data_IF_256000040782
#
_entry.id   IF_256000040782
#
_cell.length_a   1.000
_cell.length_b   1.000
_cell.length_c   1.000
_cell.angle_alpha   90.00
_cell.angle_beta   90.00
_cell.angle_gamma   90.00
#
_symmetry.space_group_name_H-M   'P 1'
#
loop_
_entity.id
_entity.type
_entity.pdbx_description
1 polymer ?
#
# COMPACT_ATOMS: atom_id res chain seq x y z
N UNK A 1 -23.64 -9.57 -8.99
CA UNK A 1 -22.45 -9.99 -8.17
C UNK A 1 -21.07 -8.96 -8.85
N UNK A 2 -20.24 -8.40 -7.69
CA UNK A 2 -19.04 -8.06 -8.06
C UNK A 2 -18.32 -8.79 -7.26
N UNK A 3 -17.00 -9.53 -8.17
CA UNK A 3 -16.14 -10.38 -7.73
C UNK A 3 -14.87 -9.79 -8.19
N UNK A 4 -14.07 -9.01 -6.90
CA UNK A 4 -13.09 -8.46 -6.62
C UNK A 4 -12.78 -7.28 -7.68
N UNK A 5 -14.00 -6.35 -7.46
CA UNK A 5 -14.20 -5.43 -8.08
C UNK A 5 -14.87 -4.93 -9.67
N UNK A 6 -15.15 -6.08 -9.94
CA UNK A 6 -15.35 -6.42 -11.47
C UNK A 6 -16.92 -7.53 -11.47
N UNK A 7 -17.89 -6.36 -12.42
CA UNK A 7 -19.12 -6.91 -12.31
C UNK A 7 -19.70 -7.96 -13.16
N UNK A 8 -19.81 -9.14 -12.07
CA UNK A 8 -20.01 -10.64 -12.94
C UNK A 8 -21.79 -10.92 -12.92
N UNK A 9 -22.64 -10.01 -13.29
CA UNK A 9 -24.06 -10.12 -13.35
C UNK A 9 -24.65 -9.39 -12.84
N UNK A 10 -25.80 -9.46 -13.53
CA UNK A 10 -27.00 -8.66 -13.01
C UNK A 10 -28.43 -8.74 -12.87
N UNK A 11 -29.16 -9.31 -11.98
CA UNK A 11 -30.87 -8.94 -11.26
C UNK A 11 -31.51 -7.61 -11.87
N UNK A 12 -32.49 -8.16 -11.92
CA UNK A 12 -33.22 -6.09 -11.71
C UNK A 12 -33.31 -5.75 -11.25
N UNK A 13 -33.25 -3.59 -10.51
CA UNK A 13 -33.66 -3.50 -9.38
C UNK A 13 -34.67 -4.07 -8.40
N UNK A 14 -35.04 -5.11 -7.57
CA UNK A 14 -35.64 -5.25 -6.92
C UNK A 14 -35.67 -3.99 -5.86
N UNK A 15 -37.35 -3.94 -5.33
CA UNK A 15 -37.42 -3.41 -3.96
C UNK A 15 -36.01 -3.31 -2.97
N UNK A 16 -36.21 -2.13 -1.83
CA UNK A 16 -35.45 -2.64 -0.61
C UNK A 16 -35.71 -3.98 0.13
N UNK A 17 -34.25 -5.06 0.68
CA UNK A 17 -34.72 -5.83 1.39
C UNK A 17 -35.61 -5.44 2.50
N UNK A 18 -37.20 -6.26 2.43
CA UNK A 18 -38.35 -6.18 3.17
C UNK A 18 -38.04 -7.21 4.36
N UNK A 19 -36.56 -8.16 4.48
CA UNK A 19 -36.40 -8.91 5.42
C UNK A 19 -36.07 -8.26 6.90
N UNK A 20 -36.86 -9.40 7.41
CA UNK A 20 -36.35 -8.72 9.21
C UNK A 20 -35.37 -9.44 10.17
N UNK A 21 -35.67 -10.81 9.58
CA UNK A 21 -34.22 -11.52 9.91
C UNK A 21 -33.64 -12.35 9.16
N UNK A 22 -32.41 -12.85 9.04
CA UNK A 22 -32.32 -13.89 7.82
C UNK A 22 -30.42 -14.39 8.52
N UNK A 23 -30.79 -15.83 8.13
CA UNK A 23 -29.55 -16.89 8.59
C UNK A 23 -28.24 -16.50 7.28
N UNK A 24 -27.33 -15.99 7.40
CA UNK A 24 -26.39 -16.16 6.84
C UNK A 24 -25.03 -17.29 6.99
N UNK A 25 -24.73 -18.46 6.12
CA UNK A 25 -23.57 -19.35 6.38
C UNK A 25 -22.62 -19.25 5.15
N UNK A 26 -21.21 -18.87 5.82
CA UNK A 26 -19.77 -18.86 5.20
C UNK A 26 -19.33 -20.20 5.22
N UNK A 27 -19.20 -20.31 4.09
CA UNK A 27 -17.79 -21.82 3.86
C UNK A 27 -18.04 -22.76 3.80
N UNK A 28 -19.77 -22.95 4.08
CA UNK A 28 -20.39 -24.24 4.39
C UNK A 28 -21.87 -23.86 4.76
N UNK A 29 -23.24 -24.97 3.10
CA UNK A 29 -24.45 -24.55 3.87
C UNK A 29 -24.79 -25.64 3.52
N UNK A 30 -25.83 -26.16 4.96
CA UNK A 30 -26.43 -27.76 4.89
C UNK A 30 -27.54 -27.52 4.49
N UNK A 31 -28.29 -27.75 3.43
CA UNK A 31 -29.81 -27.41 2.78
C UNK A 31 -30.38 -29.03 3.38
N UNK A 32 -29.93 -29.91 3.10
CA UNK A 32 -30.16 -31.40 3.56
C UNK A 32 -29.31 -32.56 4.12
N UNK A 33 -29.40 -33.46 4.92
CA UNK A 33 -28.94 -34.24 5.87
C UNK A 33 -28.11 -35.40 4.93
N UNK A 34 -27.97 -35.11 3.56
CA UNK A 34 -27.70 -36.79 3.19
C UNK A 34 -26.47 -36.34 1.90
N UNK A 35 -25.45 -34.93 2.15
CA UNK A 35 -24.47 -34.94 0.69
C UNK A 35 -23.59 -34.48 1.29
N UNK A 36 -22.19 -35.06 1.30
CA UNK A 36 -21.10 -34.86 1.64
C UNK A 36 -20.90 -33.24 0.74
N UNK A 37 -20.91 -32.25 1.56
CA UNK A 37 -20.54 -31.24 0.75
C UNK A 37 -18.86 -30.85 0.96
N UNK A 38 -18.04 -30.39 0.34
CA UNK A 38 -16.59 -29.83 0.25
C UNK A 38 -16.58 -28.42 1.23
N UNK A 39 -16.75 -28.64 2.23
CA UNK A 39 -16.76 -27.10 2.82
C UNK A 39 -15.33 -26.35 1.92
N UNK A 40 -15.67 -25.12 2.23
CA UNK A 40 -14.97 -23.90 1.26
C UNK A 40 -13.51 -24.20 2.56
N UNK A 41 -12.69 -24.64 1.41
CA UNK A 41 -11.23 -24.97 1.86
C UNK A 41 -9.86 -23.55 1.61
N UNK A 42 -9.49 -22.75 1.72
CA UNK A 42 -9.08 -21.74 1.36
C UNK A 42 -9.29 -20.91 3.27
N UNK A 43 -8.50 -19.07 2.32
CA UNK A 43 -8.51 -18.16 3.72
C UNK A 43 -9.93 -17.21 3.36
N UNK A 44 -10.85 -17.12 4.66
CA UNK A 44 -11.88 -15.74 4.19
C UNK A 44 -11.14 -14.49 5.12
N UNK A 45 -10.50 -13.65 4.87
CA UNK A 45 -10.09 -12.67 5.29
C UNK A 45 -11.09 -11.61 6.54
N UNK A 46 -12.06 -10.79 5.77
CA UNK A 46 -12.97 -9.99 5.87
C UNK A 46 -14.44 -10.10 5.38
N UNK A 47 -15.40 -10.27 6.63
CA UNK A 47 -16.82 -10.10 5.58
C UNK A 47 -17.73 -9.00 6.69
N UNK A 48 -18.01 -8.23 5.36
CA UNK A 48 -18.85 -6.94 5.95
C UNK A 48 -20.10 -6.96 5.18
N UNK A 49 -20.74 -6.96 6.41
CA UNK A 49 -22.37 -6.39 5.95
C UNK A 49 -22.62 -4.79 6.25
N UNK A 50 -23.17 -4.31 4.98
CA UNK A 50 -23.49 -3.39 4.69
C UNK A 50 -25.08 -2.32 4.29
N UNK A 51 -25.81 -1.92 5.23
CA UNK A 51 -27.17 -1.86 5.41
C UNK A 51 -27.56 -0.73 3.90
N UNK A 52 -26.45 -0.68 2.92
CA UNK A 52 -26.84 0.37 1.79
C UNK A 52 -26.16 -0.37 0.63
N UNK A 53 -26.75 0.10 -0.72
CA UNK A 53 -26.04 -0.29 -1.89
C UNK A 53 -24.58 0.34 -2.05
N UNK A 54 -23.75 -0.22 -2.07
CA UNK A 54 -22.25 0.13 -2.64
C UNK A 54 -22.23 0.83 -3.78
N UNK A 55 -21.37 1.58 -3.91
CA UNK A 55 -21.13 2.02 -5.79
C UNK A 55 -19.85 0.86 -6.10
N UNK A 56 -19.63 1.11 -7.28
CA UNK A 56 -18.05 0.21 -8.16
C UNK A 56 -17.01 0.74 -7.63
N UNK A 57 -16.87 2.17 -7.03
CA UNK A 57 -15.90 2.67 -6.77
C UNK A 57 -15.31 2.60 -5.14
N UNK A 58 -16.34 2.65 -4.32
CA UNK A 58 -16.34 2.17 -2.79
C UNK A 58 -16.37 0.35 -2.71
N UNK A 59 -16.56 -0.19 -3.63
CA UNK A 59 -16.69 -1.88 -3.62
C UNK A 59 -15.32 -2.30 -4.06
N UNK A 60 -14.86 -1.28 -5.21
CA UNK A 60 -13.43 -1.55 -5.49
C UNK A 60 -11.94 -1.40 -4.08
N UNK A 61 -12.56 0.11 -3.92
CA UNK A 61 -11.71 0.50 -2.78
C UNK A 61 -11.83 -0.45 -1.60
N UNK A 62 -13.05 -1.23 -1.35
CA UNK A 62 -12.97 -1.88 -0.06
C UNK A 62 -12.18 -3.53 -0.23
N UNK A 63 -12.52 -4.30 -1.55
CA UNK A 63 -11.56 -4.90 -2.01
C UNK A 63 -10.31 -5.09 -2.27
N UNK A 64 -10.04 -3.91 -2.33
CA UNK A 64 -8.51 -3.80 -2.70
C UNK A 64 -7.35 -2.75 -1.91
N UNK A 65 -7.93 -2.06 -1.12
CA UNK A 65 -7.13 -1.39 -0.26
C UNK A 65 -6.49 -1.94 1.23
N UNK A 66 -5.38 -2.18 0.81
CA UNK A 66 -4.67 -2.97 1.31
C UNK A 66 -4.78 -2.53 3.23
N UNK A 67 -3.92 -1.41 3.63
CA UNK A 67 -4.11 -0.53 4.53
C UNK A 67 -4.39 0.98 4.33
N UNK A 68 -4.29 1.49 5.16
CA UNK A 68 -4.29 3.52 5.27
C UNK A 68 -3.73 3.82 6.64
N UNK A 69 -2.94 3.95 6.42
CA UNK A 69 -2.23 4.90 8.17
C UNK A 69 -2.58 6.55 7.91
N UNK A 70 -3.34 6.95 8.53
CA UNK A 70 -4.04 7.94 8.13
C UNK A 70 -2.90 9.09 9.29
N UNK A 71 -1.99 8.61 10.22
CA UNK A 71 -1.43 8.91 11.47
C UNK A 71 -2.20 10.14 12.62
N UNK A 72 -3.57 10.12 11.96
CA UNK A 72 -4.17 10.74 13.19
C UNK A 72 -4.26 10.85 14.42
N UNK A 73 -4.49 11.56 15.33
CA UNK A 73 -4.54 11.81 17.14
C UNK A 73 -3.02 10.82 17.30
N UNK A 74 -1.84 10.47 16.23
CA UNK A 74 -0.98 10.02 16.42
C UNK A 74 -1.09 8.48 16.57
N UNK A 75 -2.25 7.93 15.92
CA UNK A 75 -2.74 6.40 16.28
C UNK A 75 -1.70 5.90 14.34
N UNK A 76 -1.46 4.47 15.20
CA UNK A 76 -0.94 3.59 14.52
C UNK A 76 -1.74 2.44 13.65
N UNK A 77 -2.92 2.90 13.91
CA UNK A 77 -4.60 1.76 14.08
C UNK A 77 -4.49 1.77 12.39
N UNK A 78 -4.64 0.62 11.68
CA UNK A 78 -5.32 1.21 9.80
C UNK A 78 -6.95 1.72 10.12
N UNK A 79 -6.38 2.99 9.39
CA UNK A 79 -7.87 3.01 9.08
C UNK A 79 -9.09 2.39 7.61
N UNK A 80 -8.39 1.50 6.99
CA UNK A 80 -8.36 0.52 6.20
C UNK A 80 -9.28 -0.39 6.42
N UNK A 81 -9.99 -1.57 5.65
CA UNK A 81 -10.34 -2.82 6.01
C UNK A 81 -10.28 -4.03 6.61
N UNK A 82 -8.70 -3.91 6.76
CA UNK A 82 -7.92 -5.32 7.38
C UNK A 82 -7.65 -5.12 8.59
N UNK A 83 -7.44 -4.07 9.26
CA UNK A 83 -7.12 -3.90 10.65
C UNK A 83 -6.00 -4.28 10.89
N UNK A 84 -4.33 -4.20 10.04
CA UNK A 84 -3.58 -4.54 9.70
C UNK A 84 -2.89 -3.46 10.80
N UNK A 85 -2.74 -3.15 12.12
CA UNK A 85 -2.02 -2.12 12.73
C UNK A 85 -0.60 -1.88 12.52
N UNK A 86 -0.16 -0.79 12.83
CA UNK A 86 1.19 -0.62 12.97
C UNK A 86 2.37 -0.63 14.13
N UNK A 87 3.25 -0.73 13.78
CA UNK A 87 4.35 0.56 14.96
C UNK A 87 5.12 0.92 14.85
N UNK A 88 5.33 2.43 16.07
CA UNK A 88 6.01 3.39 15.23
C UNK A 88 7.30 3.61 16.28
N UNK A 89 8.49 3.63 16.10
CA UNK A 89 9.71 3.84 16.73
C UNK A 89 10.45 5.36 16.52
N UNK A 90 10.31 6.24 17.57
CA UNK A 90 11.44 7.14 17.95
C UNK A 90 10.62 8.21 16.21
N UNK A 91 9.26 8.04 16.20
CA UNK A 91 7.99 8.92 15.86
C UNK A 91 7.24 9.87 16.71
N UNK A 92 7.05 11.15 15.98
CA UNK A 92 6.23 12.14 17.00
C UNK A 92 4.92 12.71 15.65
N UNK A 93 3.86 12.89 16.12
CA UNK A 93 2.96 13.22 15.63
C UNK A 93 2.93 14.75 15.50
N UNK A 94 2.71 15.63 14.34
CA UNK A 94 3.19 16.87 14.69
C UNK A 94 2.20 16.96 13.39
N UNK A 95 1.47 18.57 12.97
CA UNK A 95 0.80 18.85 12.15
C UNK A 95 1.17 18.48 10.02
N UNK A 96 0.02 17.50 9.48
CA UNK A 96 0.52 16.75 8.68
C UNK A 96 -0.49 17.53 7.43
N UNK A 97 -0.10 16.84 6.10
CA UNK A 97 -0.62 17.46 5.10
C UNK A 97 -2.01 17.48 5.08
N UNK A 98 -2.61 16.31 6.04
CA UNK A 98 -4.28 16.20 6.13
C UNK A 98 -4.35 16.20 8.02
N UNK A 99 -4.64 17.02 8.21
CA UNK A 99 -4.74 16.40 9.90
C UNK A 99 -3.30 16.81 10.90
N UNK A 100 -3.07 15.51 10.80
CA UNK A 100 -2.06 15.06 11.71
C UNK A 100 -0.45 14.32 10.38
N UNK A 101 0.42 14.41 10.74
CA UNK A 101 1.39 13.30 10.49
C UNK A 101 2.65 12.86 11.11
N UNK A 102 3.06 11.95 10.75
CA UNK A 102 4.87 11.36 11.78
C UNK A 102 5.29 12.21 11.21
N UNK A 103 6.39 12.62 12.28
CA UNK A 103 8.12 13.15 12.46
C UNK A 103 8.78 12.33 12.23
N UNK A 104 9.43 12.17 11.19
CA UNK A 104 11.23 10.98 11.13
C UNK A 104 12.40 11.90 11.58
N UNK A 105 12.65 12.76 12.89
CA UNK A 105 13.58 13.10 13.43
C UNK A 105 15.11 12.84 14.34
N UNK A 106 14.56 11.54 14.37
CA UNK A 106 16.06 10.73 14.83
C UNK A 106 16.50 9.55 14.02
N UNK A 107 17.92 9.73 14.80
CA UNK A 107 19.04 8.79 13.94
C UNK A 107 18.02 7.61 13.41
N UNK A 108 17.58 6.83 14.11
CA UNK A 108 16.55 5.68 14.19
C UNK A 108 15.13 6.00 14.16
N UNK A 109 14.20 6.55 13.08
CA UNK A 109 12.92 6.91 13.50
C UNK A 109 12.23 5.69 12.22
N UNK A 110 11.12 5.38 12.76
CA UNK A 110 10.31 4.62 11.52
C UNK A 110 9.32 4.10 11.91
N UNK A 111 8.13 3.83 11.26
CA UNK A 111 6.94 3.06 11.35
C UNK A 111 7.08 2.37 10.31
N UNK A 112 6.45 0.79 10.49
CA UNK A 112 6.13 -0.43 10.22
C UNK A 112 4.71 -1.11 10.07
N UNK A 113 4.24 -1.78 8.91
CA UNK A 113 3.36 -2.56 9.05
C UNK A 113 4.05 -3.78 8.44
N UNK A 114 3.80 -4.75 8.77
CA UNK A 114 3.26 -6.55 8.37
C UNK A 114 2.46 -7.20 8.44
N UNK A 115 2.66 -8.68 7.61
CA UNK A 115 1.48 -9.59 7.43
C UNK A 115 0.99 -9.42 5.73
N UNK A 116 1.17 -8.20 5.19
CA UNK A 116 0.92 -7.92 3.20
C UNK A 116 1.30 -9.26 2.69
N UNK A 117 0.27 -10.55 3.08
CA UNK A 117 0.99 -11.64 2.01
C UNK A 117 0.66 -11.06 0.45
N UNK A 118 -0.28 -10.59 -0.19
CA UNK A 118 -0.38 -10.15 -1.72
C UNK A 118 0.67 -9.20 -2.02
N UNK A 119 1.95 -8.53 -1.39
CA UNK A 119 2.98 -8.03 -1.75
C UNK A 119 4.01 -9.27 -1.98
N UNK A 120 3.75 -10.55 -1.36
CA UNK A 120 4.79 -11.54 -1.37
C UNK A 120 4.50 -12.53 -2.73
N UNK A 121 3.40 -11.95 -3.41
CA UNK A 121 3.14 -12.71 -4.47
C UNK A 121 3.60 -12.23 -5.82
N UNK A 122 4.27 -13.45 -6.43
CA UNK A 122 4.93 -13.11 -7.89
C UNK A 122 3.67 -12.51 -8.70
N UNK A 123 3.70 -11.50 -9.94
CA UNK A 123 2.98 -10.56 -10.75
C UNK A 123 1.84 -10.46 -9.93
N UNK A 124 2.04 -9.72 -8.70
CA UNK A 124 0.75 -9.26 -8.03
C UNK A 124 0.72 -7.93 -7.84
N UNK A 125 -0.41 -7.01 -8.46
CA UNK A 125 -0.57 -5.52 -9.08
C UNK A 125 -0.08 -5.14 -7.47
N UNK A 126 0.24 -3.75 -7.72
CA UNK A 126 0.15 -3.16 -6.20
C UNK A 126 0.60 -1.72 -6.45
N UNK A 127 0.20 -0.83 -5.35
CA UNK A 127 0.29 0.38 -5.45
C UNK A 127 0.34 1.08 -4.12
N UNK A 128 1.62 1.57 -4.06
CA UNK A 128 2.11 2.78 -2.61
C UNK A 128 1.43 3.82 -2.79
N UNK A 129 1.28 5.02 -2.14
CA UNK A 129 0.71 6.27 -2.40
C UNK A 129 1.06 6.97 -0.96
N UNK A 130 1.42 8.03 -1.19
CA UNK A 130 1.64 8.75 0.81
C UNK A 130 2.09 10.16 0.37
N UNK A 131 2.15 10.87 1.44
CA UNK A 131 2.60 12.54 1.38
C UNK A 131 3.83 12.70 2.04
N UNK A 132 4.97 13.14 1.44
CA UNK A 132 6.33 13.40 1.84
C UNK A 132 6.68 14.64 2.27
N UNK A 133 7.28 15.33 2.87
CA UNK A 133 7.88 16.91 3.02
C UNK A 133 9.33 16.56 3.95
N UNK A 134 10.48 16.40 3.10
CA UNK A 134 11.64 16.36 3.53
C UNK A 134 12.36 17.61 4.01
N UNK A 135 12.82 17.09 4.97
CA UNK A 135 13.72 18.06 6.23
C UNK A 135 14.99 18.34 5.04
N UNK A 136 15.48 17.30 4.46
CA UNK A 136 16.85 16.88 3.97
C UNK A 136 16.74 16.12 2.66
N UNK A 137 17.22 16.15 1.63
CA UNK A 137 17.48 15.65 0.58
C UNK A 137 18.84 15.28 0.23
N UNK A 138 19.63 15.61 0.35
CA UNK A 138 20.76 15.65 0.11
C UNK A 138 21.60 14.50 0.44
N UNK A 139 22.25 13.78 0.42
CA UNK A 139 22.85 12.31 1.25
C UNK A 139 22.15 11.19 0.83
N UNK A 140 20.63 11.92 0.38
CA UNK A 140 19.78 10.39 -0.38
C UNK A 140 18.92 9.67 1.10
N UNK A 141 18.24 9.02 0.92
CA UNK A 141 17.51 8.41 2.31
C UNK A 141 16.73 7.12 1.41
N UNK A 142 16.38 5.90 2.13
CA UNK A 142 14.74 5.18 2.16
C UNK A 142 13.68 5.77 3.12
N UNK A 143 12.91 6.07 2.10
CA UNK A 143 11.43 6.52 2.38
C UNK A 143 10.54 5.56 2.53
N UNK A 144 10.16 4.16 1.81
CA UNK A 144 9.70 3.73 1.86
C UNK A 144 10.56 1.81 1.75
N UNK A 145 10.76 0.95 2.66
CA UNK A 145 11.60 -0.37 2.50
C UNK A 145 10.36 -1.69 2.22
N UNK A 146 10.63 -2.48 1.30
CA UNK A 146 9.89 -3.73 1.52
C UNK A 146 10.76 -4.92 1.72
N UNK A 147 10.45 -5.76 2.97
CA UNK A 147 11.22 -6.50 3.30
C UNK A 147 10.62 -8.09 3.48
N UNK A 148 11.18 -9.33 3.38
CA UNK A 148 9.94 -10.43 4.35
C UNK A 148 10.30 -10.51 5.67
N UNK A 149 11.24 -9.70 6.28
CA UNK A 149 11.51 -9.38 8.07
C UNK A 149 10.87 -8.39 8.39
N UNK A 150 10.29 -8.23 9.31
CA UNK A 150 9.98 -6.80 10.06
C UNK A 150 11.86 -6.18 10.44
N UNK A 151 12.86 -7.18 10.11
CA UNK A 151 14.14 -6.23 10.66
C UNK A 151 14.34 -5.62 9.70
N UNK A 152 13.97 -5.60 8.61
CA UNK A 152 14.37 -5.10 7.24
C UNK A 152 15.28 -5.93 6.26
N UNK A 153 15.15 -7.19 6.30
CA UNK A 153 15.80 -8.41 5.49
C UNK A 153 14.94 -9.63 5.30
N UNK A 154 15.73 -10.45 4.91
CA UNK A 154 15.43 -11.43 3.58
C UNK A 154 15.09 -10.67 2.48
N UNK A 155 14.06 -11.26 1.86
CA UNK A 155 13.78 -10.73 0.23
C UNK A 155 13.60 -9.30 0.91
N UNK A 156 14.16 -8.16 -0.03
CA UNK A 156 14.11 -7.19 0.61
C UNK A 156 14.36 -6.14 -0.80
N UNK A 157 13.50 -4.72 -0.98
CA UNK A 157 14.09 -3.68 -1.66
C UNK A 157 13.84 -2.64 -1.16
N UNK A 158 14.51 -1.23 -1.50
CA UNK A 158 13.65 0.30 -1.15
C UNK A 158 13.03 0.72 -2.21
N UNK A 159 11.95 0.49 -2.54
CA UNK A 159 10.83 0.64 -2.95
C UNK A 159 10.80 2.22 -3.19
N UNK A 160 10.66 2.82 -2.57
CA UNK A 160 10.61 4.23 -2.68
C UNK A 160 11.94 5.24 -1.88
N UNK A 161 12.58 5.81 -2.50
CA UNK A 161 13.42 6.43 -1.70
C UNK A 161 14.10 7.68 -2.60
N UNK A 162 15.64 8.57 -2.03
CA UNK A 162 16.18 9.29 -2.48
C UNK A 162 17.53 8.99 -3.31
N UNK A 163 17.99 9.54 -4.15
CA UNK A 163 19.62 9.42 -4.87
C UNK A 163 20.13 10.20 -3.72
N UNK A 164 21.79 10.07 -3.64
CA UNK A 164 22.33 11.28 -3.25
C UNK A 164 22.00 11.99 -3.27
N UNK A 165 21.96 12.29 -4.51
CA UNK A 165 21.44 13.96 -5.19
C UNK A 165 19.87 14.39 -4.59
N UNK A 166 19.54 13.85 -4.20
CA UNK A 166 18.02 13.96 -3.04
C UNK A 166 17.01 13.94 -4.23
N UNK A 167 17.42 13.05 -5.71
CA UNK A 167 16.25 12.55 -6.47
C UNK A 167 14.99 11.59 -6.19
N UNK A 168 13.93 11.74 -6.11
CA UNK A 168 12.95 10.53 -5.72
C UNK A 168 13.27 9.85 -6.57
N UNK A 169 12.86 8.31 -6.00
CA UNK A 169 13.02 6.77 -6.74
C UNK A 169 12.18 6.34 -6.31
N UNK A 170 11.41 5.26 -7.75
CA UNK A 170 10.50 4.18 -7.38
C UNK A 170 11.09 3.13 -8.39
N UNK A 171 10.88 2.02 -7.07
CA UNK A 171 11.60 1.03 -7.88
C UNK A 171 10.97 -0.76 -7.66
N UNK A 172 10.78 -1.30 -8.43
CA UNK A 172 10.50 -2.62 -8.37
C UNK A 172 11.50 -3.85 -8.60
N UNK A 173 11.15 -5.13 -8.25
CA UNK A 173 11.77 -6.05 -8.51
C UNK A 173 11.16 -7.05 -9.64
N UNK A 174 12.23 -7.55 -10.45
CA UNK A 174 12.19 -8.68 -12.12
C UNK A 174 12.90 -9.61 -11.97
N UNK A 175 13.92 -9.59 -10.81
CA UNK A 175 15.69 -10.12 -11.12
C UNK A 175 16.41 -9.01 -10.98
N UNK A 176 15.82 -8.00 -10.93
CA UNK A 176 16.96 -6.60 -11.05
C UNK A 176 16.20 -5.93 -10.51
N UNK A 177 16.37 -4.47 -10.41
CA UNK A 177 15.91 -2.92 -10.00
C UNK A 177 15.16 -2.58 -10.93
N UNK A 178 14.15 -2.53 -11.62
CA UNK A 178 13.03 -1.91 -12.40
C UNK A 178 13.17 -0.71 -11.80
N UNK A 179 13.66 0.89 -12.13
CA UNK A 179 14.15 1.97 -11.71
C UNK A 179 13.32 2.88 -12.24
N UNK A 180 12.66 4.15 -11.60
CA UNK A 180 12.06 5.38 -12.47
C UNK A 180 13.03 6.37 -11.05
N UNK A 181 13.58 7.12 -12.15
CA UNK A 181 14.13 8.72 -11.27
C UNK A 181 13.29 9.59 -11.73
N UNK A 182 13.01 10.40 -10.82
CA UNK A 182 12.87 11.75 -10.67
C UNK A 182 13.03 12.88 -10.38
N UNK A 183 12.87 14.01 -10.03
CA UNK A 183 13.47 15.38 -10.34
C UNK A 183 13.39 15.29 -8.77
N UNK A 184 14.26 16.21 -8.03
CA UNK A 184 14.79 16.26 -6.91
C UNK A 184 13.71 17.52 -6.14
N UNK A 185 13.17 16.53 -4.68
CA UNK A 185 12.08 17.46 -3.92
C UNK A 185 12.36 18.38 -3.53
N UNK A 186 11.32 19.39 -3.09
CA UNK A 186 11.66 20.96 -2.69
C UNK A 186 11.44 19.97 -1.48
N UNK A 187 12.62 21.38 -0.93
CA UNK A 187 12.47 21.11 1.23
C UNK A 187 11.65 21.67 1.99
N UNK A 188 11.06 21.07 2.48
CA UNK A 188 9.98 21.53 3.62
C UNK A 188 8.89 21.78 2.94
N UNK A 189 8.41 21.04 1.67
CA UNK A 189 6.87 21.32 0.89
C UNK A 189 6.45 19.41 0.63
N UNK A 190 5.55 19.62 0.77
CA UNK A 190 4.16 18.60 0.96
C UNK A 190 4.22 18.33 -0.87
N UNK A 191 5.26 16.89 -1.24
CA UNK A 191 4.82 16.01 -2.23
C UNK A 191 4.03 14.69 -1.75
N UNK A 192 3.13 14.68 -3.04
CA UNK A 192 2.46 13.27 -2.59
C UNK A 192 2.90 12.51 -3.95
N UNK A 193 3.53 11.17 -3.82
CA UNK A 193 4.22 10.67 -4.07
C UNK A 193 3.63 9.07 -4.39
N UNK A 194 3.02 8.51 -5.64
CA UNK A 194 2.53 7.60 -5.79
C UNK A 194 3.22 6.33 -6.77
N UNK A 195 3.43 4.90 -6.31
CA UNK A 195 3.98 4.30 -7.13
C UNK A 195 2.92 3.30 -7.40
N UNK A 196 3.01 2.84 -8.84
CA UNK A 196 1.70 1.63 -9.12
C UNK A 196 2.96 0.51 -9.97
N UNK A 197 2.19 -0.39 -9.74
CA UNK A 197 3.02 -1.83 -10.41
C UNK A 197 1.50 -2.42 -11.14
N UNK A 198 1.65 -3.01 -12.76
CA UNK A 198 1.01 -4.03 -12.89
C UNK A 198 1.46 -4.84 -14.03
N UNK A 199 1.57 -6.68 -14.69
CA UNK A 199 1.77 -6.99 -14.84
C UNK A 199 1.74 -6.13 -16.85
N UNK A 200 0.67 -5.29 -17.22
CA UNK A 200 0.30 -4.85 -18.31
C UNK A 200 0.69 -3.36 -18.45
N UNK A 201 1.61 -2.66 -17.15
CA UNK A 201 1.96 -0.97 -17.33
C UNK A 201 2.71 -1.35 -16.91
N UNK A 202 3.62 -2.08 -16.30
CA UNK A 202 4.64 -2.21 -15.91
C UNK A 202 4.55 -1.25 -14.43
N UNK A 203 5.47 -0.36 -13.66
CA UNK A 203 6.07 0.14 -13.15
C UNK A 203 5.99 1.63 -13.82
N UNK A 204 5.14 2.49 -12.66
CA UNK A 204 4.97 3.97 -12.74
C UNK A 204 5.10 4.83 -11.58
N UNK A 205 5.66 6.02 -11.58
CA UNK A 205 5.82 7.03 -10.60
C UNK A 205 4.74 8.01 -10.88
N UNK A 206 4.25 8.58 -9.88
CA UNK A 206 3.15 9.84 -9.78
C UNK A 206 3.10 11.00 -8.92
N UNK A 207 3.83 12.02 -9.32
CA UNK A 207 4.14 13.03 -8.19
C UNK A 207 2.95 13.99 -8.35
N UNK A 208 2.37 14.70 -7.17
CA UNK A 208 1.02 15.56 -7.11
C UNK A 208 0.03 15.05 -8.03
N UNK A 209 -0.54 13.73 -8.21
CA UNK A 209 -1.55 13.18 -8.57
C UNK A 209 -1.21 13.10 -10.47
N UNK A 210 -0.05 13.53 -10.78
CA UNK A 210 0.31 13.36 -12.37
C UNK A 210 1.43 12.00 -12.40
N UNK A 211 1.35 11.70 -13.36
CA UNK A 211 1.91 10.65 -14.04
C UNK A 211 3.33 11.40 -14.84
N UNK A 212 4.32 11.19 -13.70
CA UNK A 212 6.40 11.13 -14.08
C UNK A 212 6.17 10.74 -15.29
N UNK A 213 6.47 9.42 -14.98
CA UNK A 213 7.29 8.63 -15.94
C UNK A 213 6.81 7.04 -15.61
N UNK A 214 7.13 6.01 -16.47
CA UNK A 214 6.92 4.54 -16.51
C UNK A 214 8.08 3.89 -16.65
N UNK A 215 7.98 2.57 -16.38
CA UNK A 215 8.82 1.55 -17.19
C UNK A 215 7.94 0.89 -18.40
N UNK A 216 8.90 0.08 -19.08
CA UNK A 216 8.00 -1.37 -19.79
C UNK A 216 7.11 -2.40 -18.93
N UNK A 217 6.26 -3.24 -19.19
CA UNK A 217 5.55 -3.91 -18.85
C UNK A 217 7.06 -4.88 -18.19
N UNK A 218 6.50 -6.04 -17.17
CA UNK A 218 7.64 -6.99 -16.63
C UNK A 218 6.85 -7.85 -15.85
N UNK A 219 7.41 -8.79 -15.28
CA UNK A 219 7.12 -9.67 -14.01
C UNK A 219 7.72 -9.58 -13.01
N UNK A 220 6.87 -8.76 -12.28
CA UNK A 220 7.42 -8.71 -10.63
C UNK A 220 7.71 -9.81 -9.96
N UNK A 221 9.03 -9.89 -9.73
CA UNK A 221 8.80 -11.17 -8.49
C UNK A 221 9.31 -10.73 -6.84
N UNK A 222 8.95 -11.50 -6.35
CA UNK A 222 8.50 -11.33 -4.65
C UNK A 222 8.89 -12.45 -3.65
N UNK A 223 9.05 -12.65 -2.53
CA UNK A 223 9.27 -13.29 -1.84
C UNK A 223 8.52 -15.02 -1.34
N UNK A 224 7.08 -14.77 -2.23
CA UNK A 224 6.66 -16.16 -1.87
C UNK A 224 5.81 -16.16 -0.58
N UNK A 225 6.63 -14.88 0.53
CA UNK A 225 6.07 -15.37 1.99
C UNK A 225 5.63 -13.45 1.91
N UNK A 226 4.73 -13.20 3.17
CA UNK A 226 4.40 -12.78 3.99
C UNK A 226 4.93 -11.14 3.95
N UNK A 227 4.52 -10.07 4.03
CA UNK A 227 6.09 -8.58 3.86
C UNK A 227 5.65 -7.66 5.13
N UNK A 228 6.86 -7.31 5.02
CA UNK A 228 6.58 -5.78 5.70
C UNK A 228 7.25 -5.04 4.87
N UNK A 229 6.46 -3.99 5.35
CA UNK A 229 6.74 -2.26 4.83
C UNK A 229 7.07 -1.50 6.23
N UNK A 230 8.09 -1.23 5.95
CA UNK A 230 9.01 -0.16 7.16
C UNK A 230 9.38 1.32 5.97
N UNK A 231 8.55 2.26 6.78
CA UNK A 231 8.76 3.79 6.00
C UNK A 231 9.52 4.22 7.30
N UNK A 232 10.66 5.21 6.70
CA UNK A 232 11.81 5.85 7.05
C UNK A 232 12.94 5.82 7.42
N UNK A 233 12.80 4.65 7.64
CA UNK A 233 14.65 3.64 7.50
C UNK A 233 14.64 2.13 7.12
N UNK A 234 15.85 1.56 6.43
CA UNK A 234 15.70 0.45 5.97
C UNK A 234 16.04 -1.03 7.16
N UNK A 235 16.04 -0.14 8.29
CA UNK A 235 16.92 -0.88 9.67
C UNK A 235 17.96 -1.80 8.99
N UNK A 236 18.23 -2.94 8.85
CA UNK A 236 18.76 -3.87 8.77
C UNK A 236 19.09 -3.49 7.02
N UNK A 237 18.01 -3.29 6.71
CA UNK A 237 18.18 -3.61 5.17
C UNK A 237 19.10 -2.94 4.06
N UNK A 238 20.01 -2.18 5.03
CA UNK A 238 21.69 -1.46 4.38
C UNK A 238 21.98 -2.27 3.11
N UNK A 239 21.94 -3.50 3.62
CA UNK A 239 22.93 -4.40 2.18
C UNK A 239 21.86 -5.31 1.37
N UNK A 240 20.35 -4.93 1.59
CA UNK A 240 19.74 -5.48 0.40
C UNK A 240 20.14 -6.21 -0.89
N UNK A 241 20.69 -5.01 -1.74
CA UNK A 241 20.49 -4.66 -3.19
C UNK A 241 21.52 -3.39 -3.11
N UNK A 242 22.48 -3.28 -3.95
CA UNK A 242 22.59 -2.44 -4.99
C UNK A 242 21.74 -1.43 -5.58
N UNK A 243 21.39 0.23 -4.99
CA UNK A 243 20.54 0.35 -5.13
C UNK A 243 21.08 2.32 -5.53
N UNK A 244 20.69 2.54 -6.84
CA UNK A 244 20.34 4.20 -6.64
C UNK A 244 19.50 4.92 -5.23
N UNK A 245 18.48 4.23 -4.98
CA UNK A 245 18.67 4.77 -2.89
C UNK A 245 19.18 4.54 -2.77
N UNK A 246 19.74 5.87 -1.74
CA UNK A 246 21.06 5.43 -0.47
C UNK A 246 20.08 4.75 0.53
N UNK A 247 20.61 3.62 1.36
CA UNK A 247 20.09 3.16 2.15
C UNK A 247 19.92 4.13 3.13
N UNK A 248 19.16 4.75 4.00
CA UNK A 248 19.78 5.48 5.26
C UNK A 248 18.16 6.43 5.98
N UNK A 249 17.87 6.79 7.03
CA UNK A 249 17.20 7.72 7.66
C UNK A 249 17.01 8.27 6.63
N UNK A 250 15.66 8.71 6.45
CA UNK A 250 14.57 9.89 6.04
C UNK A 250 14.82 10.69 6.69
N UNK A 251 14.85 12.28 6.56
CA UNK A 251 14.56 13.42 7.50
C UNK A 251 13.27 13.93 7.26
N UNK A 252 12.24 14.14 7.70
CA UNK A 252 11.49 14.88 7.20
C UNK A 252 10.07 14.15 8.46
N UNK A 253 8.63 15.04 7.26
CA UNK A 253 7.33 14.24 8.03
C UNK A 253 7.02 13.62 7.18
N UNK A 254 6.08 12.38 7.54
CA UNK A 254 4.88 11.50 6.23
C UNK A 254 3.32 11.61 6.47
N UNK A 255 2.92 11.56 5.84
CA UNK A 255 1.46 11.51 5.84
C UNK A 255 0.35 10.68 5.00
N UNK A 256 -0.71 10.17 5.45
CA UNK A 256 -1.65 9.45 4.90
C UNK A 256 -1.37 8.36 4.10
N UNK A 257 -0.50 7.35 4.34
CA UNK A 257 0.74 5.98 4.16
C UNK A 257 -0.66 4.85 2.98
N UNK A 258 -0.86 4.99 2.08
CA UNK A 258 -2.03 3.76 1.62
C UNK A 258 -1.03 2.74 0.90
N UNK A 259 -1.33 1.71 1.26
CA UNK A 259 -1.46 0.47 -0.13
C UNK A 259 -2.59 -0.47 -0.54
N UNK A 260 -2.20 -0.31 -1.59
CA UNK A 260 -3.16 -1.24 -2.63
C UNK A 260 -3.26 -2.66 -3.13
N UNK A 261 -3.73 -3.34 -3.13
CA UNK A 261 -3.80 -4.68 -3.92
C UNK A 261 -3.78 -4.83 -5.54
N UNK A 262 -3.83 -3.66 -6.25
CA UNK A 262 -4.04 -3.06 -7.53
C UNK A 262 -3.01 -2.26 -8.22
N UNK A 263 -3.20 -2.04 -9.28
CA UNK A 263 -2.62 -1.02 -9.62
C UNK A 263 -3.47 0.18 -9.83
N UNK A 264 -3.47 1.40 -9.15
CA UNK A 264 -4.28 2.00 -9.49
C UNK A 264 -4.07 3.20 -10.57
N UNK A 265 -5.36 3.74 -11.48
CA UNK A 265 -5.24 4.78 -12.52
C UNK A 265 -4.97 6.10 -12.11
N UNK A 266 -4.90 6.87 -12.96
CA UNK A 266 -4.61 8.23 -12.74
C UNK A 266 -5.56 9.21 -12.10
N UNK A 267 -6.59 8.37 -12.14
CA UNK A 267 -8.01 9.63 -11.34
C UNK A 267 -7.91 9.21 -10.20
N UNK A 268 -7.76 7.50 -9.51
CA UNK A 268 -7.38 7.23 -8.37
C UNK A 268 -6.72 8.20 -8.13
N UNK A 269 -5.33 7.64 -7.95
CA UNK A 269 -4.02 8.92 -8.09
C UNK A 269 -4.19 10.30 -8.10
N UNK A 270 -4.85 10.59 -8.31
CA UNK A 270 -5.31 12.43 -8.62
C UNK A 270 -6.08 12.49 -7.41
N UNK A 271 -7.25 11.38 -6.97
CA UNK A 271 -8.05 11.68 -6.02
C UNK A 271 -7.34 11.74 -4.33
N UNK A 272 -6.32 10.88 -4.37
CA UNK A 272 -5.41 10.97 -3.03
C UNK A 272 -4.59 12.02 -3.29
N UNK A 273 -3.88 12.95 -4.23
CA UNK A 273 -3.38 13.93 -4.35
C UNK A 273 -4.27 14.94 -4.09
N UNK A 274 -5.65 15.05 -4.03
CA UNK A 274 -6.01 16.35 -3.50
C UNK A 274 -7.45 16.17 -2.92
N UNK A 275 -7.00 15.46 -1.20
CA UNK A 275 -7.49 15.98 -0.57
C UNK A 275 -8.19 16.79 0.27
#
# INVERSE_FOLDING_TARGET
>A
MILNGLRDGFSSPSGPYQGTSGIFEIGTASVNYNVAFNPFNGYIDQVVFTPRAKNATEILNDATLVVWYTFDNGSYLDSGPLWINGTGVSVTSVTGRVNQALSFTSSLSYFQGSGFTLLGTVNQSYSIALWVNPTTVSGGATIVHMASTSTGLGWCIPTIGLSISGQIITQSYNGSLVTITGPILTLNAWTHVAETYSFTHGLRMYLNGTLYSSSASFTYQASSAAMAIIIGNPLNGTTCLSSPVVPGQYWGTMDEFRLYSRELNSTDVYSLANP
#
